data_IF_917733165019
#
_entry.id   IF_917733165019
#
_cell.length_a   1.000
_cell.length_b   1.000
_cell.length_c   1.000
_cell.angle_alpha   90.00
_cell.angle_beta   90.00
_cell.angle_gamma   90.00
#
_symmetry.space_group_name_H-M   'P 1'
#
loop_
_entity.id
_entity.type
_entity.pdbx_description
1 polymer ?
#
# COMPACT_ATOMS: atom_id res chain seq x y z
N UNK A 1 76.30 63.44 33.48
CA UNK A 1 75.22 62.80 32.58
C UNK A 1 74.19 61.90 34.19
N UNK A 2 73.47 62.35 33.73
CA UNK A 2 72.49 61.64 35.11
C UNK A 2 71.60 60.61 34.06
N UNK A 3 71.97 59.37 33.88
CA UNK A 3 71.22 58.18 33.94
C UNK A 3 69.82 57.99 34.53
N UNK A 4 69.29 58.40 33.55
CA UNK A 4 67.29 58.31 33.68
C UNK A 4 66.95 56.85 33.46
N UNK A 5 66.65 55.62 34.86
CA UNK A 5 67.00 54.23 34.30
C UNK A 5 64.95 54.45 34.61
N UNK A 6 64.77 53.82 33.34
CA UNK A 6 63.21 53.86 33.40
C UNK A 6 62.45 52.40 33.37
N UNK A 7 62.22 52.11 34.75
CA UNK A 7 61.47 50.59 34.56
C UNK A 7 60.13 50.38 34.21
N UNK A 8 60.14 49.68 33.36
CA UNK A 8 59.01 49.53 32.83
C UNK A 8 58.02 48.00 33.47
N UNK A 9 57.12 48.80 34.30
CA UNK A 9 56.30 47.36 35.07
C UNK A 9 55.34 46.93 34.25
N UNK A 10 55.78 45.65 33.69
CA UNK A 10 54.82 45.18 33.14
C UNK A 10 53.83 44.61 34.08
N UNK A 11 53.08 45.36 33.89
CA UNK A 11 51.52 44.45 34.39
C UNK A 11 50.76 43.14 33.95
N UNK A 12 51.10 42.36 34.30
CA UNK A 12 50.38 41.11 34.07
C UNK A 12 48.66 40.82 34.47
N UNK A 13 47.82 41.22 33.39
CA UNK A 13 46.65 41.40 33.05
C UNK A 13 46.45 39.69 33.37
N UNK A 14 46.19 39.16 34.72
CA UNK A 14 45.50 37.56 35.24
C UNK A 14 44.30 37.88 34.32
N UNK A 15 43.61 37.17 33.15
CA UNK A 15 42.34 37.22 32.88
C UNK A 15 42.23 36.15 33.80
N UNK A 16 41.40 36.46 34.76
CA UNK A 16 40.68 35.37 35.68
C UNK A 16 39.22 34.82 34.83
N UNK A 17 39.78 33.63 34.45
CA UNK A 17 38.52 33.00 33.77
C UNK A 17 37.34 32.96 34.96
N UNK A 18 36.25 33.72 34.62
CA UNK A 18 35.40 33.96 35.27
C UNK A 18 34.63 32.02 34.93
N UNK A 19 34.69 30.90 35.71
CA UNK A 19 34.05 29.79 35.68
C UNK A 19 32.51 30.16 35.80
N UNK A 20 31.74 29.32 35.20
CA UNK A 20 30.43 29.26 35.32
C UNK A 20 30.00 28.64 36.36
N UNK A 21 29.29 29.02 37.23
CA UNK A 21 27.96 28.33 38.23
C UNK A 21 26.84 27.05 37.75
N UNK A 22 27.10 25.55 38.39
CA UNK A 22 25.83 24.88 38.21
C UNK A 22 24.72 24.76 39.27
N UNK A 23 24.16 24.94 38.90
CA UNK A 23 22.67 25.12 39.70
C UNK A 23 21.60 23.62 39.26
N UNK A 24 22.01 22.55 40.49
CA UNK A 24 21.65 21.13 39.88
C UNK A 24 20.75 20.95 41.41
N UNK A 25 20.44 19.43 41.59
CA UNK A 25 19.38 19.18 42.56
C UNK A 25 20.39 17.88 43.17
N UNK A 26 20.99 17.94 44.30
CA UNK A 26 21.30 16.66 44.95
C UNK A 26 20.66 15.29 45.34
N UNK A 27 20.80 14.75 45.54
CA UNK A 27 19.92 12.96 45.87
C UNK A 27 19.26 12.88 47.02
N UNK A 28 19.15 13.84 47.76
CA UNK A 28 18.18 14.10 48.64
C UNK A 28 16.62 15.54 47.59
N UNK A 29 16.86 15.78 46.53
CA UNK A 29 16.46 17.14 46.15
C UNK A 29 16.63 18.14 46.16
N UNK A 30 17.57 18.89 47.21
CA UNK A 30 17.72 19.74 47.52
C UNK A 30 18.80 20.65 45.89
N UNK A 31 18.53 21.98 46.10
CA UNK A 31 18.95 23.07 45.09
C UNK A 31 20.69 22.97 45.19
N UNK A 32 21.50 23.03 45.11
CA UNK A 32 23.02 23.07 45.50
C UNK A 32 23.55 23.65 44.00
N UNK A 33 24.57 24.70 44.08
CA UNK A 33 25.42 25.73 43.44
C UNK A 33 26.68 25.45 43.28
N UNK A 34 27.10 24.57 42.89
CA UNK A 34 28.95 24.26 42.47
C UNK A 34 29.27 24.65 41.55
N UNK A 35 30.61 24.94 41.18
CA UNK A 35 31.68 24.91 40.46
C UNK A 35 31.72 23.58 39.23
N UNK A 36 31.17 22.33 39.55
CA UNK A 36 30.94 21.40 38.67
C UNK A 36 29.72 20.64 39.15
N UNK A 37 29.40 20.29 38.02
CA UNK A 37 28.10 18.96 38.67
C UNK A 37 28.32 17.44 38.44
N UNK A 38 28.35 16.55 39.78
CA UNK A 38 28.66 15.60 40.26
C UNK A 38 28.46 14.59 39.02
N UNK A 39 29.02 13.32 38.44
CA UNK A 39 29.22 12.84 37.26
C UNK A 39 27.92 11.80 37.58
N UNK A 40 27.70 11.49 38.66
CA UNK A 40 26.01 10.92 38.73
C UNK A 40 24.92 12.03 38.53
N UNK A 41 24.78 13.02 38.77
CA UNK A 41 23.69 14.05 38.89
C UNK A 41 23.62 14.38 37.51
N UNK A 42 24.51 14.62 36.84
CA UNK A 42 24.67 14.63 35.03
C UNK A 42 22.94 15.00 34.45
N UNK A 43 22.61 13.44 34.83
CA UNK A 43 21.41 12.24 34.04
C UNK A 43 20.19 13.33 34.60
N UNK A 44 20.23 14.00 35.44
CA UNK A 44 18.83 14.79 36.60
C UNK A 44 19.03 16.33 35.97
N UNK A 45 19.82 16.83 35.24
CA UNK A 45 19.95 18.36 34.54
C UNK A 45 20.10 18.95 35.18
N UNK A 46 20.05 20.33 34.70
CA UNK A 46 21.08 21.60 35.34
C UNK A 46 21.35 22.50 34.89
N UNK A 47 21.43 23.71 35.91
CA UNK A 47 21.52 24.80 34.73
C UNK A 47 22.64 25.30 34.77
N UNK A 48 22.92 26.26 33.65
CA UNK A 48 24.42 26.63 33.63
C UNK A 48 24.08 28.40 33.91
N UNK A 49 24.92 28.84 35.38
CA UNK A 49 24.61 30.00 35.59
C UNK A 49 25.88 31.13 35.24
N UNK A 50 25.82 32.12 35.13
CA UNK A 50 27.30 33.36 35.35
C UNK A 50 27.42 33.43 36.46
N UNK A 51 28.54 34.13 36.74
CA UNK A 51 29.22 34.60 37.78
C UNK A 51 28.18 35.33 38.54
N UNK A 52 27.32 36.17 37.70
CA UNK A 52 26.43 37.22 38.75
C UNK A 52 24.67 36.66 38.94
N UNK A 53 25.07 34.90 38.18
CA UNK A 53 23.70 33.94 39.16
C UNK A 53 22.72 33.99 37.72
N UNK A 54 23.28 34.64 36.96
CA UNK A 54 22.03 34.47 35.95
C UNK A 54 21.93 33.50 34.66
N UNK A 55 21.13 32.82 34.76
CA UNK A 55 20.65 31.67 33.57
C UNK A 55 21.46 31.75 32.43
N UNK A 56 22.86 31.03 32.21
CA UNK A 56 23.13 30.77 30.53
C UNK A 56 22.63 29.80 29.45
N UNK A 57 22.27 28.88 30.16
CA UNK A 57 21.35 27.42 29.92
C UNK A 57 21.35 26.82 30.45
N UNK A 58 20.05 26.06 30.26
CA UNK A 58 19.42 24.69 31.35
C UNK A 58 19.81 23.52 30.38
N UNK A 59 20.21 22.77 31.12
CA UNK A 59 20.32 21.24 30.44
C UNK A 59 19.54 20.08 30.92
N UNK A 60 18.46 19.68 30.24
CA UNK A 60 17.10 18.99 30.73
C UNK A 60 17.65 17.28 31.32
N UNK A 61 17.46 17.16 32.24
CA UNK A 61 17.01 15.50 32.66
C UNK A 61 17.00 14.72 31.54
N UNK A 62 17.92 13.43 31.45
CA UNK A 62 17.95 12.86 30.39
C UNK A 62 16.84 11.94 30.15
N UNK A 63 16.64 11.51 29.41
CA UNK A 63 15.15 10.83 29.36
C UNK A 63 15.41 9.36 29.84
N UNK A 64 14.28 8.79 30.83
CA UNK A 64 14.23 7.56 30.76
C UNK A 64 13.97 6.83 30.14
N UNK A 65 14.63 4.90 30.06
CA UNK A 65 14.26 4.31 29.29
C UNK A 65 13.11 4.07 28.46
N UNK A 66 11.79 4.41 29.14
CA UNK A 66 10.75 4.13 29.05
C UNK A 66 10.38 5.30 27.60
N UNK A 67 10.40 6.59 28.19
CA UNK A 67 10.97 7.54 27.07
C UNK A 67 11.34 7.74 25.85
N UNK A 68 12.69 6.98 25.70
CA UNK A 68 13.27 6.62 25.03
C UNK A 68 12.35 6.00 24.14
N UNK A 69 12.14 4.72 24.97
CA UNK A 69 11.43 3.48 23.77
C UNK A 69 10.14 4.30 23.64
N UNK A 70 9.25 5.07 23.39
CA UNK A 70 8.32 5.92 23.29
C UNK A 70 8.06 6.94 22.25
N UNK A 71 10.10 7.42 22.35
CA UNK A 71 10.34 8.37 21.23
C UNK A 71 10.82 7.31 20.15
N UNK A 72 11.46 6.33 20.11
CA UNK A 72 11.94 5.63 19.24
C UNK A 72 10.80 4.94 18.53
N UNK A 73 9.67 4.27 19.34
CA UNK A 73 8.61 3.80 18.92
C UNK A 73 7.86 4.71 17.93
N UNK A 74 7.84 6.13 18.04
CA UNK A 74 6.71 7.23 17.57
C UNK A 74 7.53 6.87 16.08
N UNK A 75 9.13 7.43 15.97
CA UNK A 75 9.69 7.90 14.89
C UNK A 75 9.34 6.55 14.05
N UNK A 76 9.79 5.50 14.41
CA UNK A 76 9.92 3.73 13.99
C UNK A 76 8.18 4.25 13.11
N UNK A 77 7.10 4.97 13.71
CA UNK A 77 5.79 4.69 13.45
C UNK A 77 5.78 6.09 12.31
N UNK A 78 6.19 6.77 12.17
CA UNK A 78 6.21 7.63 11.23
C UNK A 78 7.26 7.68 10.24
N UNK A 79 8.03 6.66 10.35
CA UNK A 79 9.47 6.54 9.03
C UNK A 79 8.05 5.61 8.39
N UNK A 80 6.88 4.33 8.75
CA UNK A 80 6.31 3.36 8.65
C UNK A 80 5.51 4.24 7.99
N UNK A 81 4.91 5.29 8.32
CA UNK A 81 3.40 5.92 7.72
C UNK A 81 4.34 6.79 6.46
N UNK A 82 5.24 6.96 6.62
CA UNK A 82 5.82 8.07 5.42
C UNK A 82 6.61 7.44 4.21
N UNK A 83 7.03 5.73 4.16
CA UNK A 83 7.47 4.65 3.66
C UNK A 83 5.73 4.50 2.97
N UNK A 84 4.97 4.30 3.77
CA UNK A 84 3.63 3.65 3.54
C UNK A 84 3.02 4.44 2.08
N UNK A 85 2.94 6.13 2.62
CA UNK A 85 2.83 7.30 1.81
C UNK A 85 2.98 7.43 0.53
N UNK A 86 4.42 7.24 0.62
CA UNK A 86 5.30 7.54 -0.18
C UNK A 86 5.10 6.26 -1.33
N UNK A 87 4.87 5.06 -1.12
CA UNK A 87 4.45 4.08 -1.79
C UNK A 87 3.13 4.16 -2.57
N UNK A 88 2.09 5.01 -1.96
CA UNK A 88 0.39 4.83 -1.92
C UNK A 88 0.97 6.33 -3.37
N UNK A 89 1.39 7.24 -3.39
CA UNK A 89 1.66 8.71 -4.47
C UNK A 89 2.07 7.69 -5.66
N UNK A 90 3.16 6.65 -5.35
CA UNK A 90 3.76 6.23 -6.71
C UNK A 90 2.29 5.62 -7.27
N UNK A 91 1.73 4.70 -6.60
CA UNK A 91 0.77 4.16 -6.97
C UNK A 91 0.14 4.80 -7.77
N UNK A 92 -0.94 5.72 -7.11
CA UNK A 92 -1.59 6.63 -7.46
C UNK A 92 -0.69 7.38 -8.82
N UNK A 93 -0.06 8.07 -8.87
CA UNK A 93 1.02 8.26 -10.69
C UNK A 93 0.95 7.21 -11.61
N UNK A 94 0.91 5.90 -10.92
CA UNK A 94 1.15 5.00 -11.84
C UNK A 94 -0.79 4.47 -12.60
N UNK A 95 -1.29 5.14 -11.62
CA UNK A 95 -2.78 5.12 -11.96
C UNK A 95 -3.72 5.64 -12.84
N UNK A 96 -2.77 6.99 -12.51
CA UNK A 96 -3.22 8.51 -12.99
C UNK A 96 -2.28 8.56 -14.91
N UNK A 97 -1.57 7.58 -14.78
CA UNK A 97 -0.91 7.37 -16.15
C UNK A 97 -1.89 6.37 -17.09
N UNK A 98 -2.41 5.55 -16.57
CA UNK A 98 -3.26 4.59 -17.15
C UNK A 98 -4.39 5.28 -17.52
N UNK A 99 -4.92 5.74 -16.36
CA UNK A 99 -6.59 6.57 -16.22
C UNK A 99 -6.54 8.01 -15.99
N UNK A 100 -6.74 8.92 -16.88
CA UNK A 100 -6.74 10.55 -16.82
C UNK A 100 -8.05 11.33 -16.04
N UNK A 101 -8.88 9.90 -16.29
CA UNK A 101 -10.41 9.83 -15.57
C UNK A 101 -10.92 8.82 -15.03
N UNK A 102 -11.57 8.43 -13.71
CA UNK A 102 -12.83 7.70 -13.75
C UNK A 102 -13.14 6.81 -14.51
N UNK A 103 -13.60 7.79 -15.96
CA UNK A 103 -14.62 6.98 -16.93
C UNK A 103 -13.95 6.65 -17.77
N UNK A 104 -12.75 6.28 -17.93
CA UNK A 104 -11.54 5.55 -18.52
C UNK A 104 -11.35 4.73 -18.20
N UNK A 105 -11.38 4.19 -16.83
CA UNK A 105 -11.52 2.89 -16.68
C UNK A 105 -13.03 2.11 -16.76
N UNK A 106 -13.44 3.01 -16.52
CA UNK A 106 -14.94 2.56 -16.69
C UNK A 106 -15.06 2.23 -18.37
N UNK A 107 -14.87 2.73 -19.07
CA UNK A 107 -14.74 1.80 -20.73
C UNK A 107 -13.76 0.95 -20.79
N UNK A 108 -12.54 0.79 -19.83
CA UNK A 108 -11.84 -0.35 -20.04
C UNK A 108 -12.70 -1.48 -20.07
N UNK A 109 -13.23 -1.44 -18.71
CA UNK A 109 -13.88 -2.87 -17.79
C UNK A 109 -15.24 -2.66 -18.43
N UNK A 110 -16.12 -2.10 -18.94
CA UNK A 110 -17.43 -2.22 -20.58
C UNK A 110 -16.26 -3.09 -21.28
N UNK A 111 -15.50 -2.83 -21.99
CA UNK A 111 -15.19 -3.11 -23.01
C UNK A 111 -14.39 -5.05 -22.80
N UNK A 112 -13.99 -5.12 -21.96
CA UNK A 112 -13.15 -6.73 -21.06
C UNK A 112 -15.03 -7.43 -20.81
N UNK A 113 -15.50 -6.95 -19.81
CA UNK A 113 -16.97 -7.26 -20.07
C UNK A 113 -17.53 -7.51 -21.26
N UNK A 114 -17.71 -6.85 -22.38
CA UNK A 114 -18.18 -7.15 -23.63
C UNK A 114 -17.52 -8.05 -24.37
N UNK A 115 -16.48 -8.38 -24.19
CA UNK A 115 -14.92 -9.43 -24.84
C UNK A 115 -15.20 -11.10 -24.40
N UNK A 116 -15.64 -10.69 -22.66
CA UNK A 116 -16.36 -12.03 -22.51
C UNK A 116 -17.62 -12.22 -23.12
N UNK A 117 -18.51 -11.51 -23.31
CA UNK A 117 -19.72 -11.85 -23.84
C UNK A 117 -19.41 -12.56 -24.92
N UNK A 118 -18.78 -11.80 -25.75
CA UNK A 118 -18.72 -12.14 -27.39
C UNK A 118 -18.33 -13.25 -26.80
N UNK A 119 -16.90 -13.88 -26.50
CA UNK A 119 -16.73 -15.33 -26.24
C UNK A 119 -17.80 -16.48 -26.02
N UNK A 120 -18.47 -15.95 -24.95
CA UNK A 120 -19.53 -17.20 -24.33
C UNK A 120 -20.67 -17.20 -25.48
N UNK A 121 -20.98 -16.08 -26.12
CA UNK A 121 -21.75 -16.12 -27.53
C UNK A 121 -21.02 -16.84 -28.40
N UNK A 122 -20.15 -16.50 -29.26
CA UNK A 122 -19.45 -17.41 -30.00
C UNK A 122 -19.42 -18.98 -29.12
N UNK A 123 -18.90 -19.51 -28.34
CA UNK A 123 -19.23 -20.98 -27.56
C UNK A 123 -20.32 -21.16 -27.72
N UNK A 124 -21.67 -20.39 -27.16
CA UNK A 124 -23.07 -21.10 -27.30
C UNK A 124 -23.08 -21.68 -28.47
N UNK A 125 -22.48 -20.59 -30.02
CA UNK A 125 -22.76 -21.05 -31.44
C UNK A 125 -22.25 -22.26 -31.12
N UNK A 126 -21.09 -22.65 -30.92
CA UNK A 126 -20.43 -23.91 -31.03
C UNK A 126 -21.04 -25.13 -30.77
N UNK A 127 -21.70 -24.80 -29.32
CA UNK A 127 -22.65 -25.97 -29.01
C UNK A 127 -23.68 -26.26 -29.71
N UNK A 128 -24.58 -25.17 -30.17
CA UNK A 128 -25.72 -25.48 -31.45
C UNK A 128 -25.44 -26.63 -32.34
N UNK A 129 -24.43 -25.91 -32.75
CA UNK A 129 -23.51 -26.96 -34.40
C UNK A 129 -23.34 -28.05 -33.57
N UNK A 130 -22.64 -28.68 -32.77
CA UNK A 130 -22.16 -29.49 -31.99
C UNK A 130 -23.30 -30.61 -31.53
N UNK A 131 -24.40 -29.79 -30.69
CA UNK A 131 -25.91 -30.18 -30.37
C UNK A 131 -26.79 -30.66 -31.94
N UNK A 132 -26.84 -30.29 -33.05
CA UNK A 132 -27.23 -30.16 -34.17
C UNK A 132 -26.75 -32.06 -34.96
N UNK A 133 -25.46 -31.70 -34.67
CA UNK A 133 -24.29 -33.28 -34.97
C UNK A 133 -24.64 -33.99 -34.79
N UNK A 134 -24.81 -33.74 -32.76
CA UNK A 134 -25.56 -34.90 -31.75
C UNK A 134 -27.07 -35.47 -32.50
N UNK A 135 -27.32 -34.91 -32.47
CA UNK A 135 -28.64 -34.96 -33.07
C UNK A 135 -29.09 -36.23 -34.49
N UNK A 136 -28.33 -35.40 -35.29
CA UNK A 136 -28.05 -36.45 -36.53
C UNK A 136 -27.72 -37.72 -36.30
N UNK A 137 -26.52 -38.29 -35.37
CA UNK A 137 -26.34 -39.41 -35.12
C UNK A 137 -27.12 -40.02 -34.20
N UNK A 138 -27.79 -39.47 -33.43
CA UNK A 138 -28.73 -40.22 -32.11
C UNK A 138 -30.14 -40.36 -33.31
N UNK A 139 -30.06 -39.79 -33.93
CA UNK A 139 -31.15 -40.33 -34.86
C UNK A 139 -31.15 -41.56 -35.52
N UNK A 140 -30.16 -41.48 -36.21
CA UNK A 140 -29.11 -42.64 -36.96
C UNK A 140 -29.61 -44.09 -36.49
N UNK A 141 -29.04 -43.67 -35.29
CA UNK A 141 -29.03 -44.61 -34.12
C UNK A 141 -30.12 -44.78 -33.54
N UNK A 142 -31.44 -44.16 -33.41
CA UNK A 142 -32.51 -44.77 -32.82
C UNK A 142 -32.96 -45.33 -34.14
N UNK A 143 -32.97 -44.70 -35.69
CA UNK A 143 -33.73 -45.39 -36.59
C UNK A 143 -33.39 -46.58 -37.07
N UNK A 144 -31.77 -47.20 -36.70
CA UNK A 144 -32.12 -48.69 -36.66
C UNK A 144 -32.23 -49.68 -35.92
N UNK A 145 -32.30 -49.00 -34.08
CA UNK A 145 -32.87 -49.73 -33.66
C UNK A 145 -33.91 -49.96 -33.91
N UNK A 146 -35.12 -48.89 -34.13
CA UNK A 146 -36.28 -49.43 -34.73
C UNK A 146 -36.57 -50.30 -35.88
N UNK A 147 -35.58 -50.15 -36.64
CA UNK A 147 -35.31 -51.29 -37.44
C UNK A 147 -34.89 -52.77 -37.14
N UNK A 148 -34.56 -52.64 -35.85
CA UNK A 148 -33.75 -54.12 -35.20
C UNK A 148 -32.55 -54.36 -35.72
N UNK A 149 -32.09 -53.61 -36.06
CA UNK A 149 -30.89 -53.12 -36.61
C UNK A 149 -29.75 -52.91 -35.51
N UNK A 150 -28.62 -53.34 -35.42
CA UNK A 150 -27.68 -52.88 -34.28
C UNK A 150 -27.16 -51.67 -34.81
N UNK A 151 -26.82 -50.72 -33.38
CA UNK A 151 -26.00 -49.40 -34.11
C UNK A 151 -24.49 -49.70 -34.05
N UNK A 152 -24.40 -49.05 -35.16
CA UNK A 152 -22.38 -49.48 -35.02
C UNK A 152 -21.78 -48.92 -34.15
N UNK A 153 -20.50 -49.47 -33.69
CA UNK A 153 -19.78 -49.00 -32.31
C UNK A 153 -18.86 -47.62 -33.06
N UNK A 154 -19.15 -47.06 -34.53
CA UNK A 154 -18.29 -45.82 -35.15
C UNK A 154 -19.78 -45.12 -34.73
N UNK A 155 -20.98 -45.39 -34.32
CA UNK A 155 -22.06 -44.32 -34.21
C UNK A 155 -21.86 -43.87 -32.95
N UNK A 156 -22.31 -44.67 -32.11
CA UNK A 156 -21.73 -44.76 -30.60
C UNK A 156 -20.95 -43.73 -30.22
N UNK A 157 -19.35 -44.03 -30.82
CA UNK A 157 -18.25 -43.32 -30.62
C UNK A 157 -18.91 -41.62 -31.05
N UNK A 158 -19.25 -41.39 -32.55
CA UNK A 158 -19.43 -40.12 -32.50
C UNK A 158 -20.31 -39.29 -31.44
N UNK A 159 -21.30 -40.01 -31.10
CA UNK A 159 -22.29 -39.61 -30.07
C UNK A 159 -21.63 -39.06 -28.74
N UNK A 160 -20.62 -40.11 -28.13
CA UNK A 160 -19.92 -39.85 -27.07
C UNK A 160 -19.00 -38.73 -27.44
N UNK A 161 -18.41 -38.60 -28.43
CA UNK A 161 -17.42 -37.31 -29.09
C UNK A 161 -17.98 -36.40 -28.59
N UNK A 162 -19.34 -36.14 -29.36
CA UNK A 162 -19.81 -34.69 -29.74
C UNK A 162 -20.50 -34.41 -27.69
N UNK A 163 -20.84 -35.33 -27.08
CA UNK A 163 -21.53 -35.62 -25.92
C UNK A 163 -19.95 -34.43 -25.14
N UNK A 164 -19.29 -35.13 -25.19
CA UNK A 164 -17.98 -34.85 -24.59
C UNK A 164 -17.32 -33.37 -24.96
N UNK A 165 -17.50 -32.67 -26.57
CA UNK A 165 -17.11 -31.53 -26.83
C UNK A 165 -17.94 -30.80 -26.02
N UNK A 166 -19.48 -30.51 -26.17
CA UNK A 166 -20.55 -29.94 -25.45
C UNK A 166 -20.06 -29.58 -23.95
N UNK A 167 -19.62 -30.85 -23.45
CA UNK A 167 -19.38 -30.46 -21.78
C UNK A 167 -17.64 -29.85 -21.67
N UNK A 168 -16.92 -30.21 -22.77
CA UNK A 168 -15.92 -29.05 -22.96
C UNK A 168 -16.35 -27.64 -22.70
N UNK A 169 -17.24 -27.52 -23.87
CA UNK A 169 -17.53 -25.88 -24.38
C UNK A 169 -17.75 -25.67 -23.17
N UNK A 170 -18.98 -26.25 -22.53
CA UNK A 170 -19.35 -25.74 -21.29
C UNK A 170 -18.98 -24.94 -20.00
N UNK A 171 -17.14 -26.53 -19.85
CA UNK A 171 -16.47 -26.30 -18.94
C UNK A 171 -15.76 -24.57 -19.43
N UNK A 172 -15.61 -24.48 -20.52
CA UNK A 172 -14.72 -23.09 -20.99
C UNK A 172 -15.76 -21.72 -20.66
N UNK A 173 -17.17 -22.04 -21.33
CA UNK A 173 -18.07 -20.51 -20.62
C UNK A 173 -17.46 -20.94 -19.45
N UNK A 174 -17.80 -21.58 -18.32
CA UNK A 174 -17.96 -21.54 -16.76
C UNK A 174 -16.62 -20.51 -16.16
N UNK A 175 -16.00 -21.09 -16.50
CA UNK A 175 -14.30 -20.74 -16.26
C UNK A 175 -14.31 -18.89 -16.81
N UNK A 176 -14.88 -18.66 -18.11
CA UNK A 176 -14.66 -17.03 -18.39
C UNK A 176 -15.97 -16.47 -17.72
N UNK A 177 -17.43 -17.18 -17.83
CA UNK A 177 -17.83 -16.21 -16.82
C UNK A 177 -17.31 -15.83 -15.41
N UNK A 178 -16.58 -16.80 -14.56
CA UNK A 178 -15.89 -16.79 -13.49
C UNK A 178 -15.27 -15.55 -13.59
N UNK A 179 -14.50 -14.87 -14.27
CA UNK A 179 -13.82 -13.76 -14.27
C UNK A 179 -14.58 -12.57 -14.14
N UNK A 180 -15.96 -12.71 -14.67
CA UNK A 180 -16.95 -11.19 -14.26
C UNK A 180 -16.31 -10.84 -13.22
N UNK A 181 -16.62 -11.40 -12.08
CA UNK A 181 -16.92 -10.62 -10.79
C UNK A 181 -15.54 -10.37 -10.10
N UNK A 182 -14.41 -11.42 -10.50
CA UNK A 182 -13.12 -10.70 -10.01
C UNK A 182 -12.85 -9.87 -11.00
N UNK A 183 -12.98 -9.51 -12.00
CA UNK A 183 -12.47 -8.27 -13.17
C UNK A 183 -13.61 -7.17 -12.52
N UNK A 184 -14.81 -7.14 -12.33
CA UNK A 184 -15.79 -5.83 -11.64
C UNK A 184 -15.25 -5.69 -10.08
N UNK A 185 -14.81 -6.57 -9.50
CA UNK A 185 -14.34 -6.25 -7.81
C UNK A 185 -12.80 -5.55 -8.48
N UNK A 186 -11.85 -5.65 -9.52
CA UNK A 186 -10.41 -5.08 -9.06
C UNK A 186 -10.67 -3.96 -9.88
N UNK A 187 -11.80 -3.69 -10.99
CA UNK A 187 -12.05 -2.02 -11.52
C UNK A 187 -12.73 -1.21 -10.46
N UNK A 188 -13.69 -1.80 -9.37
CA UNK A 188 -14.31 -1.07 -8.80
C UNK A 188 -13.72 -0.31 -7.32
N UNK A 189 -12.05 -1.21 -7.49
CA UNK A 189 -11.15 -0.59 -6.73
C UNK A 189 -10.00 0.66 -7.11
N UNK A 190 -9.95 0.10 -8.50
CA UNK A 190 -9.28 1.10 -9.44
C UNK A 190 -10.22 2.39 -9.55
N UNK A 191 -11.47 2.26 -10.33
CA UNK A 191 -12.40 3.40 -9.92
C UNK A 191 -12.71 4.24 -8.96
N UNK A 192 -12.71 3.43 -7.78
CA UNK A 192 -12.86 4.39 -6.29
C UNK A 192 -11.67 5.23 -5.94
N UNK A 193 -10.51 4.32 -6.14
CA UNK A 193 -9.41 5.46 -5.99
C UNK A 193 -9.08 6.36 -6.87
N UNK A 194 -9.36 6.25 -8.36
CA UNK A 194 -9.71 7.27 -9.23
C UNK A 194 -10.23 8.55 -9.24
N UNK A 195 -11.39 8.33 -8.64
CA UNK A 195 -12.19 9.02 -7.84
C UNK A 195 -11.87 9.60 -6.79
N UNK A 196 -11.25 8.99 -5.77
CA UNK A 196 -10.61 9.90 -4.70
C UNK A 196 -9.26 10.47 -4.77
N UNK A 197 -8.67 10.26 -6.03
CA UNK A 197 -7.28 11.11 -6.22
C UNK A 197 -8.01 12.21 -7.23
N UNK A 198 -8.94 12.02 -8.41
CA UNK A 198 -8.87 13.15 -9.25
C UNK A 198 -10.05 14.03 -8.84
N UNK A 199 -10.71 13.49 -7.61
CA UNK A 199 -11.90 14.59 -7.32
C UNK A 199 -13.35 14.44 -8.29
N UNK A 200 -13.23 13.58 -9.20
CA UNK A 200 -14.31 13.40 -9.76
C UNK A 200 -15.10 12.32 -9.87
N UNK A 201 -16.26 12.46 -10.50
CA UNK A 201 -17.26 11.06 -9.82
C UNK A 201 -17.35 10.20 -11.93
N UNK A 202 -17.13 8.78 -11.53
CA UNK A 202 -17.81 8.35 -12.83
C UNK A 202 -19.00 8.11 -13.10
N UNK A 203 -19.36 8.27 -14.29
CA UNK A 203 -20.27 8.19 -15.14
C UNK A 203 -20.77 6.97 -15.41
N UNK A 204 -22.13 6.54 -15.28
CA UNK A 204 -22.47 5.16 -15.23
C UNK A 204 -21.93 4.35 -14.57
N UNK A 205 -21.29 4.46 -13.42
CA UNK A 205 -21.11 3.31 -12.59
C UNK A 205 -21.95 3.41 -11.17
N UNK A 206 -22.02 2.73 -10.27
CA UNK A 206 -21.53 1.05 -10.57
C UNK A 206 -22.51 0.73 -12.19
N UNK A 207 -21.77 -0.65 -12.66
CA UNK A 207 -22.39 -0.64 -14.42
C UNK A 207 -23.80 -1.59 -13.94
N UNK A 208 -24.82 -0.87 -14.21
CA UNK A 208 -26.02 -1.66 -13.96
C UNK A 208 -25.68 -3.01 -14.41
N UNK A 209 -25.64 -4.44 -13.96
CA UNK A 209 -26.34 -5.17 -14.11
C UNK A 209 -26.53 -5.33 -15.51
N UNK A 210 -26.23 -5.57 -16.76
CA UNK A 210 -26.97 -6.30 -17.62
C UNK A 210 -27.62 -7.23 -17.04
N UNK A 211 -29.11 -7.41 -17.24
CA UNK A 211 -29.94 -8.55 -17.04
C UNK A 211 -29.32 -9.67 -17.81
N UNK A 212 -28.44 -10.41 -17.45
CA UNK A 212 -28.44 -11.42 -18.17
C UNK A 212 -29.72 -12.44 -18.56
N UNK A 213 -29.65 -12.17 -19.73
CA UNK A 213 -31.31 -13.25 -20.53
C UNK A 213 -30.86 -14.65 -20.54
#
# INVERSE_FOLDING_TARGET
TLLLTFILAASYISNAHAGNLYRYKDENGVTVLGLNVPPHLVRHGYDILSNSGRLIESVPPALTAEQIADRDNKEAEQVRQAIANKKQKEQDLALLKLYSHPNDAVRVLKRKLQDIDDFISLKNGNITVVKGQLEQETTKAANLERTGKKVSDGILNKIDQQKGKIIEIEKEISVKRAEIPVLTKDFDKIITRLEAITKKKAKDYPLKESASK
#
